data_IF_935709061303
#
_entry.id   IF_935709061303
#
_cell.length_a   1.000
_cell.length_b   1.000
_cell.length_c   1.000
_cell.angle_alpha   90.00
_cell.angle_beta   90.00
_cell.angle_gamma   90.00
#
_symmetry.space_group_name_H-M   'P 1'
#
loop_
_entity.id
_entity.type
_entity.pdbx_description
1 polymer ?
#
# COMPACT_ATOMS: atom_id res chain seq x y z
N UNK A 1 6.39 -9.22 -18.42
CA UNK A 1 6.48 -9.38 -17.06
C UNK A 1 7.44 -10.93 -16.30
N UNK A 2 8.39 -11.18 -15.73
CA UNK A 2 8.67 -12.53 -14.76
C UNK A 2 7.05 -13.05 -14.31
N UNK A 3 7.58 -14.10 -14.82
CA UNK A 3 6.22 -15.14 -13.97
C UNK A 3 6.05 -14.94 -12.01
N UNK A 4 7.76 -14.73 -12.19
CA UNK A 4 8.27 -15.23 -10.24
C UNK A 4 8.24 -13.59 -9.98
N UNK A 5 6.72 -13.30 -9.29
CA UNK A 5 6.65 -12.15 -8.89
C UNK A 5 7.22 -12.09 -7.48
N UNK A 6 7.14 -13.43 -7.02
CA UNK A 6 7.88 -13.23 -5.54
C UNK A 6 9.39 -13.42 -5.04
N UNK A 7 10.08 -13.07 -6.38
CA UNK A 7 11.35 -13.60 -6.37
C UNK A 7 12.09 -11.55 -6.40
N UNK A 8 11.03 -11.29 -7.36
CA UNK A 8 10.98 -9.77 -7.86
C UNK A 8 10.29 -8.25 -7.44
N UNK A 9 9.48 -9.01 -6.21
CA UNK A 9 8.89 -8.48 -5.66
C UNK A 9 8.79 -8.30 -3.77
N UNK A 10 8.82 -7.40 -3.04
CA UNK A 10 8.78 -7.32 -1.83
C UNK A 10 7.61 -6.10 -1.57
N UNK A 11 6.70 -6.54 -0.78
CA UNK A 11 5.48 -5.52 -0.61
C UNK A 11 5.10 -5.57 1.33
N UNK A 12 5.17 -4.36 1.57
CA UNK A 12 4.60 -4.21 3.03
C UNK A 12 3.03 -3.25 2.51
N UNK A 13 2.36 -3.02 3.69
CA UNK A 13 1.00 -2.07 3.34
C UNK A 13 1.52 -0.88 3.42
N UNK A 14 2.90 -0.49 3.09
CA UNK A 14 3.31 1.38 2.56
C UNK A 14 4.52 1.25 2.27
N UNK A 15 4.88 -0.09 1.77
CA UNK A 15 6.37 0.20 0.48
C UNK A 15 5.95 -1.15 0.16
N UNK A 16 6.65 -0.89 -1.36
CA UNK A 16 7.18 -1.74 -2.20
C UNK A 16 7.94 -1.52 -2.95
N UNK A 17 9.02 -3.07 -3.10
CA UNK A 17 10.11 -2.93 -3.46
C UNK A 17 10.36 -4.06 -4.85
N UNK A 18 10.94 -3.56 -6.29
CA UNK A 18 10.98 -4.13 -6.90
C UNK A 18 11.88 -4.31 -7.92
N UNK A 19 12.16 -5.25 -8.87
CA UNK A 19 13.63 -5.45 -9.78
C UNK A 19 13.65 -3.97 -10.68
N UNK A 20 14.97 -3.79 -10.84
CA UNK A 20 14.68 -2.72 -11.86
C UNK A 20 14.77 -2.62 -13.27
N UNK A 21 14.40 -4.12 -13.47
CA UNK A 21 13.89 -4.59 -14.81
C UNK A 21 12.22 -4.58 -14.86
N UNK A 22 11.41 -3.90 -13.59
CA UNK A 22 10.57 -3.76 -13.66
C UNK A 22 9.98 -2.53 -14.66
N UNK A 23 8.63 -2.38 -15.29
CA UNK A 23 8.84 -1.43 -16.19
C UNK A 23 7.81 -0.63 -15.29
N UNK A 24 7.51 0.65 -15.82
CA UNK A 24 6.59 1.56 -15.26
C UNK A 24 4.96 1.45 -14.95
N UNK A 25 4.41 0.26 -16.14
CA UNK A 25 2.91 -0.16 -16.14
C UNK A 25 3.30 -1.03 -15.15
N UNK A 26 4.12 -1.82 -15.18
CA UNK A 26 3.98 -3.30 -14.23
C UNK A 26 3.99 -2.30 -12.74
N UNK A 27 4.64 -1.50 -12.56
CA UNK A 27 4.83 -0.50 -11.44
C UNK A 27 3.44 -0.21 -11.32
N UNK A 28 2.85 0.57 -11.32
CA UNK A 28 1.29 1.39 -11.15
C UNK A 28 0.43 0.07 -11.47
N UNK A 29 0.36 -0.73 -11.62
CA UNK A 29 -0.39 -2.19 -11.61
C UNK A 29 -0.58 -3.06 -9.91
N UNK A 30 1.00 -2.61 -9.39
CA UNK A 30 1.60 -3.16 -8.07
C UNK A 30 1.08 -1.58 -7.08
N UNK A 31 1.31 -0.72 -6.98
CA UNK A 31 0.57 0.19 -6.83
C UNK A 31 -0.99 0.40 -6.80
N UNK A 32 -1.78 -0.23 -7.77
CA UNK A 32 -3.25 0.06 -7.43
C UNK A 32 -3.29 -1.31 -6.66
N UNK A 33 -2.62 -2.28 -7.02
CA UNK A 33 -3.48 -3.55 -6.05
C UNK A 33 -3.30 -3.63 -5.17
N UNK A 34 -2.00 -3.00 -4.62
CA UNK A 34 -1.69 -3.00 -2.97
C UNK A 34 -2.14 -1.33 -2.52
N UNK A 35 -2.55 -0.59 -3.21
CA UNK A 35 -2.97 0.48 -2.52
C UNK A 35 -1.98 1.28 -2.29
N UNK A 36 -0.93 1.18 -2.98
CA UNK A 36 0.26 1.87 -2.17
C UNK A 36 0.16 3.69 -2.76
N UNK A 37 0.55 4.50 -1.74
CA UNK A 37 0.49 5.84 -2.05
C UNK A 37 -1.29 6.45 -1.91
N UNK A 38 -2.45 5.88 -1.36
CA UNK A 38 -3.70 6.01 -1.43
C UNK A 38 -4.31 5.78 0.30
N UNK A 39 -3.12 6.07 0.92
CA UNK A 39 -3.47 6.65 2.73
C UNK A 39 -3.54 8.04 2.28
N UNK A 40 -4.75 7.93 1.75
CA UNK A 40 -5.55 9.35 2.75
C UNK A 40 -5.38 9.24 4.39
N UNK A 41 -4.15 10.20 4.62
CA UNK A 41 -4.62 10.62 5.99
C UNK A 41 -5.61 10.72 6.75
N UNK A 42 -6.85 11.19 6.14
CA UNK A 42 -7.83 10.92 6.75
C UNK A 42 -8.18 9.11 7.54
N UNK A 43 -8.17 7.84 6.78
CA UNK A 43 -8.70 6.59 7.58
C UNK A 43 -7.68 6.48 8.86
N UNK A 44 -6.30 7.02 8.85
CA UNK A 44 -5.98 7.57 10.18
C UNK A 44 -6.60 8.01 11.30
N UNK A 45 -7.46 9.50 10.74
CA UNK A 45 -8.05 10.37 11.43
C UNK A 45 -9.20 10.00 11.85
N UNK A 46 -9.54 9.11 11.23
CA UNK A 46 -11.12 8.59 11.19
C UNK A 46 -10.96 7.51 12.50
N UNK A 47 -10.25 6.56 12.46
CA UNK A 47 -9.92 5.13 13.41
C UNK A 47 -9.38 5.84 14.62
N UNK A 48 -8.39 6.92 14.38
CA UNK A 48 -8.46 7.86 15.64
C UNK A 48 -9.51 8.79 16.63
N UNK A 49 -10.11 9.49 15.68
CA UNK A 49 -11.48 9.86 15.66
C UNK A 49 -13.00 8.93 16.72
N UNK A 50 -12.95 7.76 16.38
CA UNK A 50 -13.72 6.37 16.16
C UNK A 50 -12.76 5.78 17.95
N UNK A 51 -11.91 5.38 18.27
CA UNK A 51 -11.50 5.41 19.77
C UNK A 51 -11.66 6.88 20.21
N UNK A 52 -11.27 7.83 19.91
CA UNK A 52 -11.58 8.56 21.19
C UNK A 52 -13.49 8.97 21.75
N UNK A 53 -13.80 8.64 20.44
CA UNK A 53 -15.43 9.17 20.85
C UNK A 53 -15.74 7.78 22.09
N UNK A 54 -15.62 6.31 21.54
CA UNK A 54 -15.92 5.26 22.47
C UNK A 54 -15.28 5.60 23.77
N UNK A 55 -14.06 6.47 24.22
CA UNK A 55 -13.81 6.76 25.25
C UNK A 55 -14.53 7.28 26.36
N UNK A 56 -15.40 8.22 25.54
CA UNK A 56 -16.16 9.66 25.77
C UNK A 56 -17.59 9.28 26.25
N UNK A 57 -18.39 7.76 26.30
CA UNK A 57 -19.12 7.25 26.09
C UNK A 57 -19.63 6.38 27.32
#
# INVERSE_FOLDING_TARGET
>A
GSDLVAAGLCVNDWIAFAGLDTTSTELSVIESLFKLGDREASAITSDMRDALIDSTM
#
